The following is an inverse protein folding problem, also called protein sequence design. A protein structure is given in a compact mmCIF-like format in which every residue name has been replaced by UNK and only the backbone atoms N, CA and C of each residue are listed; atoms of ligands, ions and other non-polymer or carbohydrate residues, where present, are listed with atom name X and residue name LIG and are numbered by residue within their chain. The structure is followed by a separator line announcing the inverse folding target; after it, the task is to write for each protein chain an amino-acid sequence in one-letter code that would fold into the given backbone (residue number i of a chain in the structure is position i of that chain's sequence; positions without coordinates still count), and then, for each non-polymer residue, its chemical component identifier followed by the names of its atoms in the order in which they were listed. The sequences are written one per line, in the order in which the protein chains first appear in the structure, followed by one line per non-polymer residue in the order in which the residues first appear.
data_IF_943710443429
#
_entry.id   IF_943710443429
#
_cell.length_a   1.000
_cell.length_b   1.000
_cell.length_c   1.000
_cell.angle_alpha   90.00
_cell.angle_beta   90.00
_cell.angle_gamma   90.00
#
_symmetry.space_group_name_H-M   'P 1'
#
loop_
_entity.id
_entity.type
_entity.pdbx_description
1 polymer ?
#
# COMPACT_ATOMS: atom_id res chain seq x y z
N UNK A 1 10.70 7.95 -0.49
CA UNK A 1 10.30 7.10 -1.15
C UNK A 1 11.13 7.29 -2.84
N UNK A 2 10.92 8.32 -3.49
CA UNK A 2 10.71 8.98 -5.01
C UNK A 2 12.40 8.95 -5.08
N UNK A 3 13.34 9.25 -4.37
CA UNK A 3 15.27 8.77 -4.15
C UNK A 3 15.51 7.23 -4.51
N UNK A 4 14.70 6.80 -4.11
CA UNK A 4 14.52 5.28 -4.16
C UNK A 4 14.53 4.65 -5.35
N UNK A 5 12.97 5.15 -5.73
CA UNK A 5 12.62 4.88 -7.52
C UNK A 5 13.79 5.61 -8.31
N UNK A 6 14.24 6.77 -8.24
CA UNK A 6 15.31 7.20 -9.39
C UNK A 6 16.56 6.22 -9.33
N UNK A 7 17.11 5.81 -7.87
CA UNK A 7 18.11 5.08 -7.95
C UNK A 7 18.18 3.80 -8.19
N UNK A 8 16.70 3.27 -8.39
CA UNK A 8 16.73 1.72 -9.06
C UNK A 8 16.29 1.50 -10.55
N UNK A 9 16.69 0.85 -11.13
CA UNK A 9 16.68 0.51 -12.41
C UNK A 9 15.73 -0.24 -13.23
N UNK A 10 15.02 -1.02 -12.19
CA UNK A 10 13.77 -2.28 -11.97
C UNK A 10 12.36 -1.39 -13.31
N UNK A 11 11.87 -2.14 -14.03
CA UNK A 11 10.87 -1.83 -14.73
C UNK A 11 9.43 -1.80 -13.90
N UNK A 12 9.85 -2.16 -13.19
CA UNK A 12 8.52 -2.19 -12.23
C UNK A 12 8.89 -2.05 -10.41
N UNK A 13 8.49 -1.18 -9.67
CA UNK A 13 8.69 -0.37 -8.47
C UNK A 13 7.87 -0.81 -7.81
N UNK A 14 8.20 -1.51 -6.56
CA UNK A 14 8.12 -1.84 -5.09
C UNK A 14 8.72 -1.42 -3.86
N UNK A 15 7.40 -0.49 -3.86
CA UNK A 15 7.88 0.08 -2.21
C UNK A 15 6.90 -0.58 -1.32
N UNK A 16 8.32 -0.66 -0.39
CA UNK A 16 8.24 -1.62 1.16
C UNK A 16 8.85 -0.58 2.15
N UNK A 17 7.37 -0.63 3.12
CA UNK A 17 8.15 -0.22 4.52
C UNK A 17 9.49 -1.02 5.37
N UNK A 18 10.25 -0.58 6.25
CA UNK A 18 11.12 -1.21 6.30
C UNK A 18 10.64 -2.09 7.72
N UNK A 19 9.73 -2.43 8.43
CA UNK A 19 9.03 -3.06 9.20
C UNK A 19 7.98 -4.07 8.44
N UNK A 20 8.04 -4.33 7.20
CA UNK A 20 7.68 -4.73 6.56
C UNK A 20 8.84 -6.31 6.15
N UNK A 21 7.51 -7.42 5.76
CA UNK A 21 8.61 -8.38 5.12
C UNK A 21 7.98 -9.04 4.38
N UNK A 22 8.49 -9.04 3.19
CA UNK A 22 7.84 -9.70 1.52
C UNK A 22 8.75 -11.13 1.56
N UNK A 23 8.05 -12.52 1.38
CA UNK A 23 8.55 -13.64 0.95
C UNK A 23 9.05 -13.38 -0.49
N UNK A 24 10.19 -14.34 -0.71
CA UNK A 24 10.60 -14.19 -2.39
C UNK A 24 9.72 -14.58 -2.99
N UNK A 25 8.99 -15.30 -3.03
CA UNK A 25 7.88 -16.41 -3.95
C UNK A 25 7.04 -15.61 -4.75
N UNK A 26 6.84 -14.32 -4.10
CA UNK A 26 5.88 -12.72 -4.19
C UNK A 26 6.36 -12.03 -5.41
N UNK A 27 7.32 -12.06 -5.51
CA UNK A 27 8.56 -11.07 -6.79
C UNK A 27 8.01 -11.77 -8.03
N UNK A 28 7.71 -12.89 -8.17
CA UNK A 28 7.15 -13.41 -9.45
C UNK A 28 5.53 -13.55 -9.74
N UNK A 29 5.68 -13.13 -8.73
CA UNK A 29 3.61 -13.23 -9.03
C UNK A 29 3.60 -11.30 -9.46
N UNK A 30 4.42 -10.61 -9.30
CA UNK A 30 4.06 -9.34 -9.37
C UNK A 30 4.97 -9.03 -10.96
N UNK A 31 5.69 -10.14 -11.07
CA UNK A 31 6.31 -9.78 -12.83
C UNK A 31 5.13 -10.32 -13.71
N UNK A 32 3.95 -11.53 -13.30
CA UNK A 32 3.22 -12.21 -13.99
C UNK A 32 1.86 -11.18 -13.81
N UNK A 33 1.97 -10.26 -13.05
CA UNK A 33 0.83 -9.15 -13.12
C UNK A 33 0.58 -8.42 -14.64
N UNK A 34 1.76 -8.14 -15.02
CA UNK A 34 1.79 -6.91 -16.43
C UNK A 34 1.82 -7.56 -17.18
N UNK A 35 1.81 -9.20 -17.87
CA UNK A 35 2.39 -9.80 -18.74
C UNK A 35 0.73 -9.45 -19.25
N UNK A 36 0.57 -9.02 -20.31
CA UNK A 36 -0.73 -9.24 -21.38
C UNK A 36 -1.72 -8.52 -20.60
N UNK A 37 -1.45 -8.12 -19.18
CA UNK A 37 -2.98 -7.46 -18.53
C UNK A 37 -3.00 -5.51 -18.81
N UNK A 38 -4.07 -5.20 -18.47
CA UNK A 38 -4.86 -3.91 -18.50
C UNK A 38 -3.69 -2.91 -16.71
N UNK A 39 -3.55 -4.23 -15.83
CA UNK A 39 -2.92 -3.32 -14.73
C UNK A 39 -2.18 -2.49 -14.56
N UNK A 40 -1.68 -1.23 -14.00
CA UNK A 40 -0.83 -0.32 -14.09
C UNK A 40 -0.25 -0.64 -12.80
N UNK A 41 -0.55 -1.11 -11.34
CA UNK A 41 -0.07 -1.48 -10.42
C UNK A 41 -0.67 -1.91 -9.36
N UNK A 42 -0.83 -2.20 -8.19
CA UNK A 42 -1.06 -3.34 -6.92
C UNK A 42 -0.43 -3.15 -5.61
N UNK A 43 -0.77 -3.79 -5.14
CA UNK A 43 -0.57 -3.64 -3.30
C UNK A 43 -0.74 -5.21 -3.04
N UNK A 44 -0.28 -5.72 -1.70
CA UNK A 44 -0.50 -6.82 -1.57
C UNK A 44 -1.51 -7.18 0.12
N UNK A 45 -2.04 -8.51 0.10
CA UNK A 45 -2.65 -8.28 1.39
C UNK A 45 -1.60 -8.16 3.10
N UNK A 46 -2.26 -7.44 3.59
CA UNK A 46 -1.15 -7.28 5.12
C UNK A 46 -1.70 -8.72 5.78
N UNK A 47 -0.44 -8.91 6.85
CA UNK A 47 -0.51 -10.20 7.60
C UNK A 47 0.23 -9.07 9.09
N UNK A 48 -0.79 -9.09 10.26
CA UNK A 48 -0.23 -8.53 11.57
C UNK A 48 0.53 -9.86 12.13
N UNK A 49 1.41 -9.68 12.27
CA UNK A 49 2.93 -10.12 13.41
C UNK A 49 2.41 -10.16 15.01
N UNK A 50 1.41 -11.03 14.76
CA UNK A 50 0.61 -11.26 16.11
C UNK A 50 -0.29 -12.19 16.42
N UNK A 51 -0.57 -13.21 17.24
CA UNK A 51 -1.20 -14.10 17.20
C UNK A 51 -2.87 -14.10 18.30
N UNK A 52 -3.32 -12.65 18.50
CA UNK A 52 -4.07 -12.09 19.25
C UNK A 52 -5.38 -11.56 18.27
N UNK A 53 -7.13 -12.32 19.09
CA UNK A 53 -7.73 -12.32 18.02
C UNK A 53 -7.62 -10.72 17.30
N UNK A 54 -8.08 -9.65 18.47
CA UNK A 54 -8.04 -8.37 17.92
C UNK A 54 -7.14 -8.18 16.79
N UNK A 55 -6.14 -8.65 16.53
CA UNK A 55 -5.14 -7.37 15.08
C UNK A 55 -5.81 -8.73 14.38
N UNK A 56 -6.36 -10.18 13.94
CA UNK A 56 -6.70 -10.75 13.37
C UNK A 56 -8.18 -9.96 12.72
N UNK A 57 -9.14 -9.66 13.50
CA UNK A 57 -10.05 -8.81 12.83
C UNK A 57 -9.57 -7.11 12.17
N UNK A 58 -8.52 -6.54 12.93
CA UNK A 58 -8.15 -5.58 12.09
C UNK A 58 -7.49 -6.07 11.00
N UNK A 59 -6.45 -7.03 10.37
CA UNK A 59 -6.47 -7.40 9.38
C UNK A 59 -7.08 -7.28 8.41
N UNK A 60 -8.46 -8.03 9.03
CA UNK A 60 -9.84 -8.37 7.84
C UNK A 60 -10.10 -6.90 7.66
N UNK A 61 -10.25 -6.47 8.27
CA UNK A 61 -10.92 -4.90 8.08
C UNK A 61 -9.68 -3.89 7.06
N UNK A 62 -8.53 -4.31 7.01
CA UNK A 62 -7.75 -3.60 6.37
C UNK A 62 -7.56 -4.01 4.87
N UNK A 63 -7.81 -5.26 4.70
CA UNK A 63 -7.36 -6.36 3.60
C UNK A 63 -8.94 -6.49 2.74
N UNK A 64 -10.19 -6.38 3.39
CA UNK A 64 -11.71 -6.19 3.33
C UNK A 64 -11.78 -4.60 2.59
N UNK A 65 -11.41 -3.53 2.62
CA UNK A 65 -11.06 -2.41 2.35
C UNK A 65 -10.05 -2.47 1.34
N UNK A 66 -8.96 -3.11 1.62
CA UNK A 66 -8.14 -2.79 0.05
C UNK A 66 -8.60 -3.59 -0.65
N UNK A 67 -9.24 -4.62 -0.53
CA UNK A 67 -9.87 -5.40 -1.87
C UNK A 67 -10.69 -4.77 -2.66
N UNK A 68 -12.27 -4.04 -2.09
CA UNK A 68 -13.40 -3.89 -2.15
C UNK A 68 -13.22 -2.29 -2.74
N UNK A 69 -12.17 -1.04 -2.03
CA UNK A 69 -12.32 -0.14 -2.58
C UNK A 69 -10.78 0.19 -3.38
N UNK A 70 -10.17 -0.63 -3.64
CA UNK A 70 -8.85 -0.47 -4.19
C UNK A 70 -8.41 0.61 -3.51
N UNK A 71 -8.22 0.73 -2.75
CA UNK A 71 -7.99 1.73 -1.32
C UNK A 71 -6.51 0.95 -0.26
N UNK A 72 -5.29 0.04 -0.46
CA UNK A 72 -3.96 -0.05 -0.24
C UNK A 72 -3.31 1.17 0.67
N UNK A 73 -2.63 0.81 1.37
CA UNK A 73 -1.85 1.59 2.37
C UNK A 73 -0.33 1.32 1.72
N UNK A 74 0.35 2.28 2.22
CA UNK A 74 1.68 1.84 1.86
C UNK A 74 2.59 0.79 2.49
N UNK A 75 1.75 0.53 4.05
CA UNK A 75 2.42 -0.89 4.63
C UNK A 75 1.59 -2.22 3.75
N UNK A 76 1.02 -2.09 2.37
CA UNK A 76 0.76 -3.14 2.00
C UNK A 76 1.69 -3.51 0.68
N UNK A 77 2.77 -2.96 1.00
CA UNK A 77 3.70 -3.28 -0.51
C UNK A 77 2.99 -2.51 -1.10
N UNK A 78 2.94 -1.23 -2.00
CA UNK A 78 2.85 -0.75 -3.05
C UNK A 78 3.70 -1.30 -4.73
N UNK A 79 3.21 -1.71 -5.61
CA UNK A 79 3.73 -2.06 -6.90
C UNK A 79 3.34 -1.33 -7.90
N UNK A 80 4.23 -0.87 -8.90
CA UNK A 80 3.80 0.07 -9.99
C UNK A 80 4.65 -0.08 -11.04
N UNK A 81 4.06 0.38 -12.30
CA UNK A 81 5.01 0.17 -13.56
C UNK A 81 5.98 1.77 -13.35
N UNK A 82 7.31 1.30 -13.77
CA UNK A 82 8.33 2.67 -13.53
C UNK A 82 7.59 3.43 -14.54
N UNK A 83 6.97 4.07 -15.89
CA UNK A 83 6.44 4.44 -16.74
C UNK A 83 5.33 4.98 -16.22
N UNK A 84 4.27 4.58 -15.39
CA UNK A 84 3.07 5.12 -15.12
C UNK A 84 3.53 6.11 -13.50
N UNK A 85 4.59 5.93 -12.92
CA UNK A 85 5.31 6.15 -11.82
C UNK A 85 5.98 7.34 -12.01
N UNK A 86 6.58 7.81 -13.03
CA UNK A 86 7.47 8.48 -13.50
C UNK A 86 6.36 9.68 -14.24
N UNK A 87 5.62 9.50 -15.29
CA UNK A 87 4.19 9.75 -15.91
C UNK A 87 3.53 10.67 -14.37
N UNK A 88 3.40 10.13 -13.63
CA UNK A 88 2.22 10.70 -12.69
C UNK A 88 3.31 11.85 -11.08
N UNK A 89 4.70 11.54 -11.80
CA UNK A 89 5.67 12.46 -11.01
C UNK A 89 5.82 11.56 -9.37
N UNK A 90 5.58 10.60 -9.55
CA UNK A 90 6.01 10.00 -8.32
C UNK A 90 5.08 9.94 -6.76
N UNK A 91 5.75 10.19 -5.48
CA UNK A 91 4.52 10.66 -4.51
C UNK A 91 4.83 12.10 -4.28
N UNK A 92 3.82 12.98 -4.20
CA UNK A 92 3.75 14.03 -3.69
C UNK A 92 4.89 14.16 -2.79
N UNK A 93 4.93 15.56 -1.99
CA UNK A 93 5.42 15.98 -0.63
C UNK A 93 4.34 15.97 0.30
N UNK A 94 3.94 15.80 0.76
CA UNK A 94 2.89 15.66 2.01
C UNK A 94 3.50 15.22 3.27
N UNK A 95 2.30 15.79 4.18
CA UNK A 95 2.66 15.58 6.07
C UNK A 95 2.28 14.47 6.16
N UNK A 96 1.11 13.74 5.90
CA UNK A 96 0.63 12.19 5.44
C UNK A 96 -0.11 12.07 4.08
N UNK A 97 -0.41 10.35 4.46
CA UNK A 97 -0.99 10.50 3.19
C UNK A 97 -0.78 10.17 1.41
N UNK A 98 0.92 10.50 1.69
CA UNK A 98 0.98 10.41 -0.20
C UNK A 98 1.00 9.44 -0.82
N UNK A 99 0.89 7.99 0.29
CA UNK A 99 0.80 7.00 -0.22
C UNK A 99 -0.57 6.53 -0.97
N UNK A 100 -2.22 7.31 0.02
CA UNK A 100 -3.00 7.37 -0.72
C UNK A 100 -3.05 8.24 -1.96
N UNK A 101 -2.86 9.56 -1.94
CA UNK A 101 -2.84 10.79 -3.05
C UNK A 101 -2.21 9.47 -4.21
N UNK A 102 -0.77 9.09 -4.16
CA UNK A 102 -0.53 8.27 -5.04
C UNK A 102 -1.40 7.17 -5.49
N UNK A 103 -2.12 6.30 -4.66
CA UNK A 103 -2.99 5.61 -5.05
C UNK A 103 -4.51 5.97 -5.99
N UNK A 104 -5.05 7.12 -4.89
CA UNK A 104 -6.17 7.64 -6.02
C UNK A 104 -5.57 8.48 -7.59
N UNK A 105 -4.26 8.81 -7.68
CA UNK A 105 -3.48 8.86 -9.21
C UNK A 105 -3.44 7.42 -10.12
N UNK A 106 -2.77 7.10 -9.53
CA UNK A 106 -3.09 5.41 -9.99
C UNK A 106 -4.43 5.15 -10.57
N UNK A 107 -5.26 5.01 -9.67
CA UNK A 107 -5.96 4.44 -9.88
C UNK A 107 -7.42 5.46 -11.17
N UNK A 108 -7.03 6.49 -11.49
CA UNK A 108 -7.28 7.39 -12.38
C UNK A 108 -6.77 7.09 -13.97
N UNK A 109 -5.21 6.60 -13.77
CA UNK A 109 -4.83 6.41 -14.29
C UNK A 109 -5.03 4.71 -15.41
N UNK A 110 -5.32 3.92 -14.35
CA UNK A 110 -5.43 2.39 -14.72
C UNK A 110 -5.94 1.44 -13.36
N UNK A 111 -6.19 0.47 -13.48
CA UNK A 111 -6.71 -0.68 -12.83
C UNK A 111 -5.41 -0.91 -12.15
N UNK A 112 -5.57 -1.19 -10.78
CA UNK A 112 -5.02 -1.87 -9.83
C UNK A 112 -5.79 -2.96 -9.04
N UNK A 113 -4.40 -4.06 -8.97
CA UNK A 113 -4.90 -5.16 -8.40
C UNK A 113 -4.25 -5.26 -6.99
N UNK A 114 -5.47 -6.31 -5.75
CA UNK A 114 -5.05 -6.27 -4.60
C UNK A 114 -4.47 -7.82 -5.00
N UNK A 115 -3.19 -8.37 -4.65
CA UNK A 115 -2.87 -9.81 -4.58
C UNK A 115 -3.42 -10.58 -3.30
N UNK A 116 -2.94 -11.57 -3.13
CA UNK A 116 -4.05 -12.43 -2.26
C UNK A 116 -2.55 -12.79 -1.48
N UNK A 117 -1.68 -13.03 -1.86
CA UNK A 117 -0.27 -12.79 -1.24
C UNK A 117 -0.11 -12.20 0.11
N UNK A 118 0.35 -11.99 1.29
CA UNK A 118 0.79 -11.87 2.37
C UNK A 118 1.94 -11.03 2.74
N UNK A 119 1.67 -10.04 2.69
CA UNK A 119 3.23 -8.93 3.32
C UNK A 119 3.03 -9.28 4.55
N UNK A 120 3.92 -9.64 5.91
CA UNK A 120 4.20 -9.25 7.10
C UNK A 120 4.54 -7.93 7.67
N UNK A 121 4.01 -7.34 8.51
CA UNK A 121 4.14 -6.17 8.84
C UNK A 121 4.07 -6.23 10.52
N UNK A 122 4.69 -5.28 11.19
CA UNK A 122 4.98 -5.14 12.43
C UNK A 122 4.00 -5.00 13.24
N UNK A 123 3.32 -5.19 14.62
CA UNK A 123 2.44 -4.47 14.86
C UNK A 123 2.91 -3.20 16.18
N UNK A 124 4.35 -3.00 16.27
CA UNK A 124 4.71 -2.00 16.56
C UNK A 124 4.16 -0.38 16.92
N UNK A 125 4.39 -0.02 16.13
CA UNK A 125 2.82 1.01 16.10
C UNK A 125 1.65 1.06 17.12
N UNK A 126 1.13 -0.02 16.65
CA UNK A 126 0.01 -0.38 17.41
C UNK A 126 0.49 -0.69 18.77
N UNK A 127 1.05 -1.08 19.44
CA UNK A 127 2.26 -1.18 20.53
C UNK A 127 2.15 0.28 21.25
N UNK A 128 2.97 0.72 20.49
CA UNK A 128 3.31 2.23 21.02
C UNK A 128 2.33 3.35 21.10
N UNK A 129 1.28 2.92 20.08
CA UNK A 129 0.76 4.34 20.45
C UNK A 129 -0.97 3.95 20.65
N UNK A 130 -1.12 2.74 20.88
CA UNK A 130 -2.42 2.30 21.37
C UNK A 130 -3.61 1.49 20.43
N UNK A 131 -4.14 0.63 20.09
CA UNK A 131 -5.01 -0.08 19.09
C UNK A 131 -5.71 0.70 19.08
N UNK A 132 -6.77 1.22 19.64
CA UNK A 132 -7.84 2.31 19.05
C UNK A 132 -7.79 3.97 18.47
N UNK A 133 -6.17 4.59 19.17
CA UNK A 133 -5.58 5.44 18.71
C UNK A 133 -5.38 5.45 17.08
N UNK A 134 -4.85 4.35 17.06
CA UNK A 134 -4.03 4.07 15.69
C UNK A 134 -4.72 3.69 14.55
N UNK A 135 -5.99 3.17 14.93
CA UNK A 135 -7.29 2.80 14.17
C UNK A 135 -7.81 3.98 13.72
N UNK A 136 -8.42 4.46 14.37
CA UNK A 136 -8.81 6.15 14.36
C UNK A 136 -8.19 7.03 13.77
N UNK A 137 -6.79 7.08 14.34
CA UNK A 137 -6.26 8.10 13.34
C UNK A 137 -5.98 7.79 11.88
N UNK A 138 -5.75 6.72 11.51
CA UNK A 138 -6.05 6.00 10.02
C UNK A 138 -7.28 6.06 9.65
N UNK A 139 -8.29 5.68 9.92
CA UNK A 139 -9.66 5.73 9.18
C UNK A 139 -10.34 7.48 9.37
N UNK A 140 -9.93 8.37 10.20
CA UNK A 140 -9.68 10.22 10.31
C UNK A 140 -8.62 9.93 8.92
N UNK A 141 -7.58 9.88 8.78
CA UNK A 141 -6.59 10.42 7.85
C UNK A 141 -7.53 10.08 6.11
N UNK A 142 -7.78 8.92 6.28
CA UNK A 142 -8.66 8.55 4.67
C UNK A 142 -9.88 8.90 4.67
N UNK A 143 -10.68 9.52 5.76
CA UNK A 143 -11.68 9.91 5.28
C UNK A 143 -11.68 11.46 5.40
N UNK A 144 -10.31 12.14 5.92
CA UNK A 144 -10.30 13.74 5.63
C UNK A 144 -10.00 13.98 4.08
N UNK A 145 -8.92 12.82 3.71
CA UNK A 145 -8.49 12.63 2.29
C UNK A 145 -9.73 12.43 1.22
N UNK A 146 -10.31 11.50 1.62
CA UNK A 146 -11.80 11.44 0.72
C UNK A 146 -12.69 12.51 0.75
N UNK A 147 -12.77 13.19 1.88
CA UNK A 147 -13.49 14.49 1.58
C UNK A 147 -13.04 15.91 1.13
N UNK A 148 -11.80 15.93 0.91
CA UNK A 148 -10.87 17.33 0.06
C UNK A 148 -10.50 17.57 0.97
N UNK A 149 -10.16 17.25 2.49
CA UNK A 149 -9.94 17.99 3.68
C UNK A 149 -8.24 17.62 3.32
N UNK A 150 -7.06 18.08 2.64
CA UNK A 150 -5.95 18.08 2.61
C UNK A 150 -5.15 18.17 3.98
N UNK A 151 -4.81 17.70 4.91
CA UNK A 151 -4.11 18.40 5.94
C UNK A 151 -2.02 17.94 5.45
#
# INVERSE_FOLDING_TARGET
MNKGAESSGGEILLFLHADCVLPREVILNVRNVFDGSSFVGGAFKIRLLSDKLFYRVIEKGINFRSKVFKLPYGDQGLFVKRSVFEELGGFREMPNCEDLDFIYRIKRHGKIIILDERISSSIRRWKNHGILRTSFRNQFLLASYVLGRRY
#
